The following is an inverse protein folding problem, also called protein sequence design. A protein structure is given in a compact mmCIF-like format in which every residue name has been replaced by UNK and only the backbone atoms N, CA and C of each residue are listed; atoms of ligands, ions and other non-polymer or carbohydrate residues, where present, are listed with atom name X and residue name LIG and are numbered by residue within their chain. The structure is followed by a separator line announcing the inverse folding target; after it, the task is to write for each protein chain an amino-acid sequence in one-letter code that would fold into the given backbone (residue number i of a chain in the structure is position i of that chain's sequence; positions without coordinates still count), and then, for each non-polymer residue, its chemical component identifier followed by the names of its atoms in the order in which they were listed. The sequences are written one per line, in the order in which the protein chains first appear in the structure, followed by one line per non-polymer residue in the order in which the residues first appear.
data_IF_876843779468
#
_entry.id   IF_876843779468
#
_cell.length_a   1.000
_cell.length_b   1.000
_cell.length_c   1.000
_cell.angle_alpha   90.00
_cell.angle_beta   90.00
_cell.angle_gamma   90.00
#
_symmetry.space_group_name_H-M   'P 1'
#
loop_
_entity.id
_entity.type
_entity.pdbx_description
1 polymer ?
#
# COMPACT_ATOMS: atom_id res chain seq x y z
N UNK A 1 22.23 -3.90 81.88
CA UNK A 1 21.77 -2.73 82.85
C UNK A 1 21.59 -1.49 81.73
N UNK A 2 20.47 -1.12 81.03
CA UNK A 2 20.21 -0.27 80.31
C UNK A 2 20.58 -0.39 78.77
N UNK A 3 19.18 0.15 78.06
CA UNK A 3 18.12 0.53 78.06
C UNK A 3 16.95 0.63 76.67
N UNK A 4 15.93 0.65 77.12
CA UNK A 4 14.77 0.37 76.15
C UNK A 4 14.83 1.56 75.08
N UNK A 5 14.15 1.11 73.78
CA UNK A 5 13.04 1.70 73.04
C UNK A 5 12.77 3.13 72.71
N UNK A 6 12.71 3.23 71.67
CA UNK A 6 11.98 4.42 71.02
C UNK A 6 11.56 4.34 69.31
N UNK A 7 10.95 3.61 68.68
CA UNK A 7 10.21 3.21 67.33
C UNK A 7 9.00 4.33 67.58
N UNK A 8 9.39 5.63 66.62
CA UNK A 8 8.44 6.32 65.76
C UNK A 8 7.49 5.72 64.66
N UNK A 9 6.62 5.28 65.47
CA UNK A 9 5.41 4.86 63.89
C UNK A 9 4.96 6.31 62.81
N UNK A 10 5.74 6.14 61.60
CA UNK A 10 5.38 6.84 60.72
C UNK A 10 3.46 6.34 60.01
N UNK A 11 2.43 6.89 59.75
CA UNK A 11 1.74 6.91 59.55
C UNK A 11 1.68 6.80 57.45
N UNK A 12 1.99 6.24 56.98
CA UNK A 12 1.64 6.92 55.56
C UNK A 12 -0.04 6.69 55.31
N UNK A 13 -0.45 8.00 54.84
CA UNK A 13 -1.93 7.57 53.79
C UNK A 13 -1.72 7.23 52.47
N UNK A 14 -2.48 6.18 52.43
CA UNK A 14 -2.34 5.44 50.97
C UNK A 14 -4.11 6.09 50.40
N UNK A 15 -3.09 7.31 49.52
CA UNK A 15 -3.92 7.37 48.73
C UNK A 15 -4.68 6.32 47.58
N UNK A 16 -5.67 6.18 47.51
CA UNK A 16 -6.31 4.68 46.46
C UNK A 16 -6.65 6.23 45.39
N UNK A 17 -5.84 6.10 43.92
CA UNK A 17 -6.23 6.54 42.78
C UNK A 17 -7.33 5.16 42.21
N UNK A 18 -8.46 5.98 42.03
CA UNK A 18 -9.15 5.04 41.19
C UNK A 18 -8.70 5.06 40.16
N UNK A 19 -8.55 3.72 39.59
CA UNK A 19 -7.99 3.48 38.20
C UNK A 19 -9.06 4.29 37.08
N UNK A 20 -8.64 4.89 36.18
CA UNK A 20 -9.35 5.35 34.85
C UNK A 20 -9.63 3.89 33.97
N UNK A 21 -10.17 3.47 33.65
CA UNK A 21 -10.52 2.11 32.56
C UNK A 21 -10.34 2.98 30.98
N UNK A 22 -9.11 3.48 30.72
CA UNK A 22 -8.68 3.98 29.62
C UNK A 22 -9.20 3.20 28.06
N UNK A 23 -10.69 3.48 28.41
CA UNK A 23 -11.24 2.83 26.66
C UNK A 23 -10.06 3.58 25.49
N UNK A 24 -9.28 2.43 24.95
CA UNK A 24 -8.94 2.97 23.46
C UNK A 24 -9.97 2.95 22.59
N UNK A 25 -10.65 3.84 22.33
CA UNK A 25 -11.13 3.70 20.73
C UNK A 25 -10.28 3.73 19.68
N UNK A 26 -9.96 2.45 19.17
CA UNK A 26 -9.07 1.88 18.29
C UNK A 26 -10.07 2.84 16.85
N UNK A 27 -9.25 3.31 15.80
CA UNK A 27 -9.95 4.20 14.93
C UNK A 27 -10.81 3.70 13.65
N UNK A 28 -10.63 2.02 14.13
CA UNK A 28 -11.73 1.37 13.50
C UNK A 28 -10.83 1.22 12.37
N UNK A 29 -9.31 1.54 11.88
CA UNK A 29 -8.05 1.33 10.78
C UNK A 29 -7.25 -0.04 11.38
N UNK A 30 -7.19 -0.81 10.04
CA UNK A 30 -6.52 -1.81 10.45
C UNK A 30 -5.74 -2.26 8.92
N UNK A 31 -4.44 -3.43 8.91
CA UNK A 31 -4.04 -3.32 7.91
C UNK A 31 -3.76 -5.03 7.20
N UNK A 32 -4.75 -5.43 5.67
CA UNK A 32 -4.03 -6.74 5.76
C UNK A 32 -3.21 -6.56 4.28
N UNK A 33 -2.59 -8.08 4.05
CA UNK A 33 -1.60 -8.01 3.03
C UNK A 33 -1.77 -9.75 2.10
N UNK A 34 -2.48 -9.05 0.74
CA UNK A 34 -2.61 -9.98 -0.44
C UNK A 34 -1.58 -10.48 -1.17
N UNK A 35 -1.13 -11.64 -1.49
CA UNK A 35 0.58 -11.72 -2.35
C UNK A 35 -0.27 -11.31 -3.97
N UNK A 36 1.02 -11.07 -4.59
CA UNK A 36 0.48 -11.07 -6.18
C UNK A 36 0.77 -11.92 -7.06
N UNK A 37 1.02 -12.93 -6.68
CA UNK A 37 1.44 -14.58 -7.44
C UNK A 37 1.28 -15.74 -6.09
N UNK A 38 1.28 -16.41 -7.04
CA UNK A 38 1.40 -17.72 -6.13
C UNK A 38 -0.19 -18.55 -6.17
N UNK A 39 -0.40 -19.25 -5.25
CA UNK A 39 -1.44 -20.15 -4.58
C UNK A 39 -2.63 -19.71 -4.54
N UNK A 40 -2.92 -18.10 -4.81
CA UNK A 40 -4.05 -17.50 -4.41
C UNK A 40 -4.65 -16.98 -5.88
N UNK A 41 -3.60 -17.34 -7.01
CA UNK A 41 -3.53 -16.57 -7.75
C UNK A 41 -4.27 -17.57 -9.00
N UNK A 42 -5.23 -16.98 -10.13
CA UNK A 42 -5.56 -17.87 -10.69
C UNK A 42 -5.21 -16.94 -12.65
N UNK A 43 -4.39 -17.77 -13.10
CA UNK A 43 -4.52 -17.01 -14.76
C UNK A 43 -5.50 -17.05 -15.34
N UNK A 44 -6.08 -16.21 -16.05
CA UNK A 44 -7.35 -16.15 -16.98
C UNK A 44 -7.26 -16.30 -18.28
N UNK A 45 -6.53 -15.55 -18.86
CA UNK A 45 -5.43 -15.78 -20.35
C UNK A 45 -4.16 -16.27 -20.44
N UNK A 46 -3.65 -16.73 -21.35
CA UNK A 46 -2.76 -16.50 -21.92
C UNK A 46 -2.44 -16.99 -23.27
N UNK A 47 -2.56 -15.69 -24.09
CA UNK A 47 -2.80 -15.69 -25.49
C UNK A 47 -1.63 -16.01 -26.20
N UNK A 48 -1.53 -16.96 -26.69
CA UNK A 48 -0.43 -18.30 -27.37
C UNK A 48 0.81 -17.10 -27.64
N UNK A 49 2.21 -17.97 -27.53
CA UNK A 49 3.13 -17.26 -27.12
C UNK A 49 3.52 -16.49 -26.78
N UNK A 50 2.85 -16.25 -25.25
CA UNK A 50 4.01 -15.50 -24.04
C UNK A 50 3.89 -14.07 -23.92
N UNK A 51 2.82 -13.08 -24.70
CA UNK A 51 3.08 -11.37 -25.35
C UNK A 51 2.34 -10.78 -23.88
N UNK A 52 1.26 -11.60 -23.20
CA UNK A 52 0.30 -11.33 -22.37
C UNK A 52 0.25 -12.07 -21.75
N UNK A 53 0.22 -12.18 -20.34
CA UNK A 53 -0.64 -12.91 -19.32
C UNK A 53 -0.88 -11.89 -18.38
N UNK A 54 -1.91 -12.28 -18.35
CA UNK A 54 -3.25 -12.03 -16.94
C UNK A 54 -3.69 -12.55 -16.26
N UNK A 55 -3.81 -12.26 -14.98
CA UNK A 55 -4.05 -13.36 -13.54
C UNK A 55 -5.10 -12.66 -12.69
N UNK A 56 -5.55 -12.89 -11.93
CA UNK A 56 -6.22 -12.37 -10.31
C UNK A 56 -5.80 -13.03 -9.48
N UNK A 57 -5.55 -12.71 -8.38
CA UNK A 57 -5.39 -13.19 -7.00
C UNK A 57 -6.82 -12.76 -6.29
N UNK A 58 -6.91 -13.67 -5.21
CA UNK A 58 -7.78 -13.74 -3.90
C UNK A 58 -7.32 -12.14 -2.86
N UNK A 59 -8.02 -10.92 -3.49
CA UNK A 59 -7.89 -9.78 -2.77
C UNK A 59 -8.44 -9.69 -1.07
N UNK A 60 -8.73 -8.58 -0.84
CA UNK A 60 -9.66 -8.27 0.52
C UNK A 60 -11.15 -7.51 -0.18
N UNK A 61 -12.26 -8.31 -0.20
CA UNK A 61 -13.23 -8.05 -0.53
C UNK A 61 -13.43 -7.63 -1.97
N UNK A 62 -12.55 -7.43 -2.58
CA UNK A 62 -12.15 -8.16 -4.35
C UNK A 62 -11.06 -8.40 -4.77
N UNK A 63 -11.18 -9.17 -5.66
CA UNK A 63 -9.82 -9.44 -6.34
C UNK A 63 -8.99 -8.48 -7.17
N UNK A 64 -7.93 -8.25 -6.76
CA UNK A 64 -7.32 -7.50 -7.95
C UNK A 64 -6.87 -8.26 -9.54
N UNK A 65 -6.87 -7.47 -10.41
CA UNK A 65 -6.97 -7.97 -11.70
C UNK A 65 -4.93 -7.27 -12.39
N UNK A 66 -4.19 -8.24 -12.66
CA UNK A 66 -3.20 -8.24 -13.39
C UNK A 66 -3.10 -8.30 -14.62
N UNK A 67 -2.32 -7.52 -15.73
CA UNK A 67 -2.07 -7.66 -16.96
C UNK A 67 -0.67 -7.43 -17.10
N UNK A 68 0.39 -8.37 -17.54
CA UNK A 68 1.83 -8.20 -17.70
C UNK A 68 1.80 -8.41 -19.21
N UNK A 69 2.01 -7.08 -19.79
CA UNK A 69 2.22 -7.31 -21.54
C UNK A 69 4.20 -6.85 -21.47
N UNK A 70 4.86 -6.64 -22.58
CA UNK A 70 5.93 -6.39 -23.07
C UNK A 70 6.23 -5.24 -22.70
N UNK A 71 5.39 -4.46 -23.31
CA UNK A 71 5.59 -2.86 -23.70
C UNK A 71 4.41 -2.20 -22.46
N UNK A 72 3.35 -2.90 -21.45
CA UNK A 72 2.33 -2.55 -21.25
C UNK A 72 1.87 -3.75 -19.57
N UNK A 73 2.13 -2.88 -17.73
CA UNK A 73 1.93 -3.60 -17.02
C UNK A 73 0.98 -3.13 -16.44
N UNK A 74 -0.23 -3.78 -15.62
CA UNK A 74 -0.95 -2.75 -15.17
C UNK A 74 -1.60 -3.71 -13.90
N UNK A 75 -1.80 -2.96 -12.51
CA UNK A 75 -3.12 -3.76 -11.48
C UNK A 75 -4.22 -3.58 -11.53
N UNK A 76 -4.71 -3.51 -11.39
CA UNK A 76 -6.09 -2.90 -11.82
C UNK A 76 -7.05 -3.74 -10.60
N UNK A 77 -7.50 -2.59 -9.66
CA UNK A 77 -8.73 -3.08 -8.45
C UNK A 77 -9.97 -2.63 -8.69
N UNK A 78 -10.22 -1.86 -9.61
CA UNK A 78 -11.95 -1.58 -10.62
C UNK A 78 -12.68 -2.99 -10.52
N UNK A 79 -14.03 -2.70 -11.06
CA UNK A 79 -14.57 -4.15 -11.51
C UNK A 79 -14.04 -3.82 -12.95
N UNK A 80 -14.02 -5.53 -13.73
CA UNK A 80 -13.93 -5.89 -14.92
C UNK A 80 -14.20 -4.89 -16.16
N UNK A 81 -13.02 -4.39 -16.24
CA UNK A 81 -13.24 -3.12 -17.77
C UNK A 81 -12.45 -1.80 -17.27
N UNK A 82 -12.35 -1.68 -15.92
CA UNK A 82 -12.05 -0.62 -15.63
C UNK A 82 -10.44 -0.51 -15.42
N UNK A 83 -9.69 -0.15 -16.21
CA UNK A 83 -8.47 -0.12 -15.93
C UNK A 83 -7.43 1.19 -15.53
N UNK A 84 -6.73 0.49 -14.45
CA UNK A 84 -5.70 2.03 -13.97
C UNK A 84 -4.71 2.25 -14.60
N UNK A 85 -3.60 3.27 -14.29
CA UNK A 85 -2.96 3.31 -14.99
C UNK A 85 -1.68 2.50 -15.15
N UNK A 86 -1.45 2.04 -16.39
CA UNK A 86 -0.43 0.89 -16.33
C UNK A 86 1.23 1.76 -16.51
N UNK A 87 2.12 0.78 -16.64
CA UNK A 87 3.04 1.48 -16.38
C UNK A 87 3.87 0.27 -17.68
N UNK A 88 5.74 0.69 -17.72
CA UNK A 88 6.46 -0.38 -18.83
C UNK A 88 6.76 -1.11 -17.76
N UNK A 89 6.50 -2.36 -17.64
CA UNK A 89 7.18 -3.32 -16.69
C UNK A 89 8.26 -3.52 -16.88
N UNK A 90 9.10 -3.78 -15.53
CA UNK A 90 10.20 -4.48 -15.43
C UNK A 90 10.26 -6.18 -15.89
N UNK A 91 11.56 -7.12 -15.27
CA UNK A 91 10.85 -8.57 -15.64
C UNK A 91 10.62 -8.98 -14.00
N UNK A 92 11.13 -8.11 -13.13
CA UNK A 92 9.91 -8.23 -12.27
C UNK A 92 9.02 -6.80 -12.26
N UNK A 93 7.82 -7.78 -12.50
CA UNK A 93 6.32 -7.46 -12.60
C UNK A 93 6.21 -6.36 -11.27
N UNK A 94 5.99 -6.94 -10.11
CA UNK A 94 5.20 -6.39 -9.15
C UNK A 94 6.19 -7.11 -8.29
N UNK A 95 6.40 -6.20 -6.59
CA UNK A 95 6.30 -6.82 -5.20
C UNK A 95 5.62 -8.23 -5.05
N UNK A 96 5.77 -8.28 -3.89
CA UNK A 96 5.55 -9.74 -3.55
C UNK A 96 3.29 -9.95 -2.95
N UNK A 97 3.29 -8.57 -2.63
CA UNK A 97 2.91 -8.00 -1.61
C UNK A 97 1.63 -6.87 -2.01
N UNK A 98 0.42 -6.63 -1.82
CA UNK A 98 -0.63 -5.93 -2.05
C UNK A 98 -0.67 -5.15 -0.13
N UNK A 99 -0.60 -4.44 0.09
CA UNK A 99 -1.32 -3.92 1.33
C UNK A 99 -2.25 -3.03 1.27
N UNK A 100 -3.39 -3.86 2.25
CA UNK A 100 -5.22 -3.59 2.10
C UNK A 100 -5.06 -2.16 3.34
N UNK A 101 -5.76 -1.11 3.08
CA UNK A 101 -5.83 -0.17 4.61
C UNK A 101 -7.19 -0.63 4.61
N UNK A 102 -7.79 -0.67 5.73
CA UNK A 102 -9.06 -1.03 6.23
C UNK A 102 -9.67 -0.18 7.02
N UNK A 103 -11.03 -0.05 6.82
CA UNK A 103 -11.91 1.12 7.66
C UNK A 103 -12.97 0.40 8.25
N UNK A 104 -13.01 -0.19 9.45
CA UNK A 104 -14.25 -1.10 10.11
C UNK A 104 -14.33 -2.15 9.28
N UNK A 105 -13.32 -3.38 8.87
CA UNK A 105 -12.81 -4.27 7.93
C UNK A 105 -13.56 -4.41 6.25
N UNK A 106 -13.44 -2.93 6.45
CA UNK A 106 -13.95 -2.74 4.85
C UNK A 106 -12.84 -1.84 3.93
N UNK A 107 -12.10 -2.42 2.74
CA UNK A 107 -10.98 -1.87 2.06
C UNK A 107 -11.31 -0.41 1.66
N UNK A 108 -10.15 0.87 1.89
CA UNK A 108 -10.73 1.54 1.25
C UNK A 108 -9.62 2.36 0.23
N UNK A 109 -8.40 1.73 0.62
CA UNK A 109 -7.15 1.92 -0.28
C UNK A 109 -6.21 0.68 -0.37
N UNK A 110 -5.61 0.43 -1.31
CA UNK A 110 -4.75 0.09 -1.39
C UNK A 110 -2.98 0.15 -1.81
N UNK A 111 -1.78 -0.43 -1.71
CA UNK A 111 -0.51 -0.05 -1.78
C UNK A 111 0.24 -1.36 -2.66
N UNK A 112 0.53 -1.15 -3.56
CA UNK A 112 1.29 -2.36 -4.38
C UNK A 112 2.79 -1.38 -4.83
N UNK A 113 3.84 -2.55 -4.70
CA UNK A 113 4.94 -2.08 -5.56
C UNK A 113 4.80 -1.99 -6.89
N UNK A 114 5.01 -1.32 -7.74
CA UNK A 114 5.21 -1.60 -9.02
C UNK A 114 7.00 -1.57 -9.66
N UNK A 115 7.51 -2.41 -10.18
CA UNK A 115 8.88 -2.11 -11.03
C UNK A 115 8.53 -1.58 -12.27
N UNK A 116 9.19 -0.64 -12.64
CA UNK A 116 9.00 0.60 -13.96
C UNK A 116 10.35 0.34 -14.28
N UNK A 117 10.15 0.09 -15.74
CA UNK A 117 11.46 0.05 -16.74
C UNK A 117 11.09 1.85 -17.18
N UNK A 118 12.85 2.18 -16.83
CA UNK A 118 13.15 3.77 -17.43
C UNK A 118 14.27 3.72 -18.50
N UNK A 119 14.19 4.11 -19.42
CA UNK A 119 15.30 4.98 -20.61
C UNK A 119 16.26 5.94 -19.42
N UNK A 120 17.24 5.53 -19.30
CA UNK A 120 17.73 6.81 -19.09
C UNK A 120 19.08 7.42 -20.09
N UNK A 121 19.10 8.53 -20.39
CA UNK A 121 19.79 9.13 -21.48
C UNK A 121 21.28 8.76 -20.53
N UNK A 122 22.21 8.03 -21.58
CA UNK A 122 23.80 7.61 -21.21
C UNK A 122 24.17 7.78 -22.75
N UNK A 123 25.53 8.01 -22.44
CA UNK A 123 26.43 8.11 -23.76
C UNK A 123 27.27 6.59 -23.56
N UNK A 124 27.50 6.04 -24.47
CA UNK A 124 27.06 6.38 -26.19
C UNK A 124 25.78 6.25 -26.49
N UNK A 125 24.66 4.72 -25.64
CA UNK A 125 23.57 4.29 -26.04
C UNK A 125 22.40 4.50 -24.46
N UNK A 126 21.45 4.90 -25.32
CA UNK A 126 20.31 4.78 -23.79
C UNK A 126 20.29 3.85 -23.20
N UNK A 127 20.01 3.34 -21.54
CA UNK A 127 20.34 2.31 -21.06
C UNK A 127 18.95 2.45 -19.97
N UNK A 128 18.33 1.38 -20.04
CA UNK A 128 17.18 0.82 -19.87
C UNK A 128 17.51 0.50 -17.67
N UNK A 129 16.88 1.30 -17.01
CA UNK A 129 17.49 1.16 -15.86
C UNK A 129 15.65 0.59 -14.86
N UNK A 130 15.58 -0.13 -14.04
CA UNK A 130 14.06 -0.19 -13.03
C UNK A 130 13.99 0.46 -12.23
N UNK A 131 13.28 0.95 -12.27
CA UNK A 131 12.46 2.04 -10.82
C UNK A 131 11.68 1.43 -9.74
N UNK A 132 11.57 1.75 -8.36
CA UNK A 132 10.54 1.10 -8.16
C UNK A 132 9.38 2.30 -7.27
N UNK A 133 8.44 2.23 -7.59
CA UNK A 133 7.10 2.66 -7.22
C UNK A 133 6.11 2.57 -6.45
N UNK A 134 5.95 3.09 -5.18
CA UNK A 134 4.52 2.29 -4.37
C UNK A 134 3.64 3.15 -4.86
N UNK A 135 2.40 2.55 -5.31
CA UNK A 135 1.22 3.13 -6.08
C UNK A 135 0.21 2.89 -5.48
N UNK A 136 -0.36 3.77 -4.96
CA UNK A 136 -1.36 4.07 -3.74
C UNK A 136 -2.81 3.82 -4.81
N UNK A 137 -3.77 3.45 -4.58
CA UNK A 137 -4.90 3.35 -5.12
C UNK A 137 -6.37 3.46 -3.88
N UNK A 138 -6.95 4.72 -4.73
CA UNK A 138 -8.34 4.68 -3.98
C UNK A 138 -9.22 3.72 -4.17
N UNK A 139 -10.23 2.88 -2.90
CA UNK A 139 -11.48 1.92 -3.61
C UNK A 139 -12.59 3.23 -3.39
N UNK A 140 -13.36 2.97 -3.89
CA UNK A 140 -15.19 3.59 -4.18
C UNK A 140 -15.81 2.86 -4.74
N UNK A 141 -16.15 1.61 -4.00
CA UNK A 141 -17.55 0.51 -4.43
C UNK A 141 -16.65 -0.06 -5.51
N UNK A 142 -17.67 -0.51 -6.56
CA UNK A 142 -16.72 -1.23 -7.51
C UNK A 142 -15.90 -0.13 -8.24
N UNK A 143 -15.34 0.94 -8.08
CA UNK A 143 -14.18 2.02 -8.80
C UNK A 143 -13.07 1.89 -8.13
N UNK A 144 -12.10 2.20 -8.61
CA UNK A 144 -10.57 1.94 -8.51
C UNK A 144 -10.01 3.47 -9.03
N UNK A 145 -8.92 4.17 -8.66
CA UNK A 145 -8.23 5.25 -9.05
C UNK A 145 -6.55 5.04 -8.60
N UNK A 146 -5.73 5.54 -9.00
CA UNK A 146 -4.27 5.74 -8.79
C UNK A 146 -4.39 7.34 -7.87
N UNK A 147 -3.98 7.67 -6.62
CA UNK A 147 -4.45 8.36 -5.91
C UNK A 147 -2.78 8.95 -5.76
N UNK A 148 -1.59 8.29 -5.58
CA UNK A 148 -0.22 8.74 -5.42
C UNK A 148 0.62 7.75 -5.63
N UNK A 149 1.82 7.87 -6.63
CA UNK A 149 3.21 8.05 -6.87
C UNK A 149 4.25 8.27 -6.31
N UNK A 150 4.81 7.28 -5.39
CA UNK A 150 5.90 7.06 -4.19
C UNK A 150 6.82 6.72 -4.88
N UNK A 151 8.34 7.54 -5.08
CA UNK A 151 9.58 6.45 -5.35
C UNK A 151 10.23 5.79 -4.32
N UNK A 152 10.12 4.57 -4.44
CA UNK A 152 10.43 3.68 -3.40
C UNK A 152 11.54 3.54 -2.95
N UNK A 153 12.96 4.70 -3.49
CA UNK A 153 14.33 5.19 -3.05
C UNK A 153 14.36 5.79 -2.05
N UNK A 154 13.21 6.65 -1.80
CA UNK A 154 13.19 7.55 -0.64
C UNK A 154 13.34 6.80 0.79
N UNK A 155 14.08 7.57 1.47
CA UNK A 155 13.80 7.15 2.86
C UNK A 155 12.55 7.40 3.67
N UNK A 156 11.84 6.09 4.41
CA UNK A 156 10.51 5.88 4.52
C UNK A 156 9.55 5.83 3.62
N UNK A 157 9.76 5.41 2.36
CA UNK A 157 9.05 4.92 1.03
C UNK A 157 7.29 4.83 1.81
N UNK A 158 7.70 3.51 2.18
CA UNK A 158 6.26 2.61 2.63
C UNK A 158 5.41 3.22 3.93
N UNK A 159 6.01 4.09 4.63
CA UNK A 159 5.33 4.78 5.38
C UNK A 159 4.53 5.68 4.70
N UNK A 160 5.30 6.44 3.84
CA UNK A 160 4.73 7.42 3.48
C UNK A 160 3.38 7.36 2.31
N UNK A 161 3.73 6.58 1.63
CA UNK A 161 2.34 5.73 1.16
C UNK A 161 1.79 5.26 2.03
N UNK A 162 1.38 5.07 2.86
CA UNK A 162 0.77 4.45 4.07
C UNK A 162 -0.05 5.94 5.03
N UNK A 163 0.66 6.82 4.56
CA UNK A 163 0.40 8.29 5.47
C UNK A 163 -0.68 8.61 4.15
N UNK A 164 -0.08 8.79 3.18
CA UNK A 164 -1.06 9.42 1.90
C UNK A 164 -2.30 8.77 1.72
N UNK A 165 -2.31 7.58 2.11
CA UNK A 165 -3.45 6.10 1.93
C UNK A 165 -4.50 6.99 3.24
N UNK A 166 -3.86 6.91 4.30
CA UNK A 166 -4.95 7.30 5.66
C UNK A 166 -5.54 8.62 5.91
N UNK A 167 -4.58 9.50 5.06
CA UNK A 167 -4.94 11.05 5.21
C UNK A 167 -5.52 11.99 3.77
N UNK A 168 -5.44 11.57 2.55
CA UNK A 168 -5.83 11.75 1.17
C UNK A 168 -7.36 10.59 0.56
N UNK A 169 -7.25 10.00 0.87
CA UNK A 169 -8.28 8.68 0.02
C UNK A 169 -9.20 9.55 0.11
N UNK A 170 -10.21 10.38 1.50
CA UNK A 170 -11.04 10.79 1.61
C UNK A 170 -11.41 11.75 0.83
N UNK A 171 -10.30 12.55 0.86
CA UNK A 171 -10.41 14.02 -0.45
C UNK A 171 -10.20 14.01 -1.16
N UNK A 172 -10.29 12.78 -2.26
CA UNK A 172 -9.27 12.95 -3.15
C UNK A 172 -10.47 12.06 -4.07
N UNK A 173 -10.87 12.86 -5.26
CA UNK A 173 -12.05 12.84 -6.73
C UNK A 173 -11.42 12.20 -7.71
N UNK A 174 -12.01 10.90 -7.92
CA UNK A 174 -11.08 10.60 -9.09
C UNK A 174 -11.68 10.76 -10.63
N UNK A 175 -11.01 10.60 -11.60
CA UNK A 175 -11.11 11.38 -12.24
C UNK A 175 -10.84 12.79 -12.61
N UNK A 176 -10.87 13.79 -11.96
CA UNK A 176 -10.61 14.90 -11.50
C UNK A 176 -9.26 16.32 -10.92
N UNK A 177 -8.85 14.92 -9.87
CA UNK A 177 -7.44 14.91 -9.45
C UNK A 177 -6.38 14.27 -9.62
N UNK A 178 -5.15 14.91 -10.05
CA UNK A 178 -4.29 14.29 -10.27
C UNK A 178 -3.30 13.49 -9.74
N UNK A 179 -3.04 12.08 -9.59
CA UNK A 179 -1.69 11.46 -8.42
C UNK A 179 -0.75 12.60 -7.60
N UNK A 180 -0.66 12.28 -6.21
CA UNK A 180 0.41 12.72 -5.83
C UNK A 180 1.87 12.02 -6.12
N UNK A 181 3.00 12.71 -6.70
CA UNK A 181 4.15 12.25 -6.95
C UNK A 181 4.81 13.19 -6.22
N UNK A 182 5.50 11.55 -5.35
CA UNK A 182 6.73 11.86 -3.97
C UNK A 182 8.31 11.21 -4.13
N UNK A 183 8.83 12.09 -4.12
CA UNK A 183 9.91 11.56 -4.65
C UNK A 183 10.42 12.09 -6.06
N UNK A 184 10.86 11.25 -6.96
CA UNK A 184 11.04 11.19 -8.54
C UNK A 184 10.64 9.87 -8.95
N UNK A 185 9.06 9.61 -9.17
CA UNK A 185 8.58 8.01 -9.48
C UNK A 185 8.63 8.35 -11.26
N UNK A 186 8.87 7.32 -11.99
CA UNK A 186 8.76 7.49 -13.22
C UNK A 186 7.01 7.38 -13.98
N UNK A 187 6.61 7.79 -15.15
CA UNK A 187 5.54 8.19 -15.42
C UNK A 187 4.29 6.34 -15.25
N UNK A 188 3.54 6.82 -15.75
CA UNK A 188 2.12 6.19 -15.77
C UNK A 188 1.62 6.27 -16.73
N UNK A 189 1.06 5.62 -17.35
CA UNK A 189 -0.08 5.81 -18.57
C UNK A 189 -1.37 5.49 -18.43
N UNK A 190 -2.44 5.97 -18.94
CA UNK A 190 -3.74 6.13 -19.11
C UNK A 190 -4.14 5.03 -20.03
#
# INVERSE_FOLDING_TARGET
MNPEIVVLAAAACTFAFPALAQTSSGTGRTVAYTETSGKTCKTLSNQGEGEIVEWKCRGVGRDPFFIDAVTLGGVAFGKDGEHEPGFTPSQEFTGKKIEWRLQNGKPYATIYRAYVNVEVQSTPVPKSITKQVLVVTKLNGENACHIAYVDASIQNANAKAAEIADANVSLFTCGSDKPLRVGNPPAFRD
#
